data_IF_614955779346
#
_entry.id   IF_614955779346
#
_cell.length_a   1.000
_cell.length_b   1.000
_cell.length_c   1.000
_cell.angle_alpha   90.00
_cell.angle_beta   90.00
_cell.angle_gamma   90.00
#
_symmetry.space_group_name_H-M   'P 1'
#
loop_
_entity.id
_entity.type
_entity.pdbx_description
1 polymer ?
#
# COMPACT_ATOMS: atom_id res chain seq x y z
N UNK A 1 -21.26 -9.60 -13.87
CA UNK A 1 -21.06 -9.42 -11.71
C UNK A 1 -19.41 -9.40 -11.81
N UNK A 2 -18.66 -9.64 -12.41
CA UNK A 2 -16.84 -9.27 -12.31
C UNK A 2 -16.45 -8.35 -11.92
N UNK A 3 -17.11 -7.50 -13.35
CA UNK A 3 -16.55 -6.46 -12.97
C UNK A 3 -16.69 -4.85 -11.87
N UNK A 4 -18.00 -4.95 -11.34
CA UNK A 4 -18.14 -4.77 -9.94
C UNK A 4 -17.77 -4.77 -9.15
N UNK A 5 -17.34 -6.44 -8.34
CA UNK A 5 -16.04 -6.74 -7.61
C UNK A 5 -15.25 -6.13 -8.39
N UNK A 6 -14.28 -6.10 -9.33
CA UNK A 6 -13.01 -6.06 -8.93
C UNK A 6 -13.07 -4.31 -8.80
N UNK A 7 -13.90 -3.63 -9.13
CA UNK A 7 -13.54 -2.50 -9.45
C UNK A 7 -14.30 -2.13 -7.63
N UNK A 8 -15.04 -2.65 -7.10
CA UNK A 8 -14.74 -2.20 -5.90
C UNK A 8 -14.13 -2.69 -4.63
N UNK A 9 -13.46 -4.20 -5.24
CA UNK A 9 -11.81 -4.13 -4.69
C UNK A 9 -10.67 -3.12 -5.01
N UNK A 10 -10.84 -2.96 -6.02
CA UNK A 10 -9.67 -1.89 -6.69
C UNK A 10 -9.75 -0.54 -5.57
N UNK A 11 -11.34 -0.26 -5.71
CA UNK A 11 -11.40 1.14 -4.60
C UNK A 11 -11.28 0.96 -3.47
N UNK A 12 -11.37 0.02 -2.64
CA UNK A 12 -10.76 -0.32 -1.44
C UNK A 12 -9.40 -0.11 -1.12
N UNK A 13 -8.94 -0.89 -1.82
CA UNK A 13 -7.54 -0.71 -2.04
C UNK A 13 -6.61 0.28 -1.87
N UNK A 14 -7.12 1.28 -3.18
CA UNK A 14 -7.66 2.39 -3.42
C UNK A 14 -7.30 3.34 -2.58
N UNK A 15 -8.27 3.34 -2.01
CA UNK A 15 -8.42 3.87 -0.67
C UNK A 15 -8.25 3.28 0.19
N UNK A 16 -7.46 2.53 0.82
CA UNK A 16 -6.83 2.09 2.23
C UNK A 16 -5.32 2.46 1.68
N UNK A 17 -5.18 2.42 0.64
CA UNK A 17 -3.19 2.90 0.53
C UNK A 17 -3.19 4.30 0.29
N UNK A 18 -4.45 5.13 -0.79
CA UNK A 18 -3.91 6.81 -0.51
C UNK A 18 -4.69 6.97 0.95
N UNK A 19 -5.24 6.68 1.77
CA UNK A 19 -5.23 7.37 2.56
C UNK A 19 -4.37 7.02 3.72
N UNK A 20 -3.71 5.82 4.13
CA UNK A 20 -2.23 6.02 4.78
C UNK A 20 -1.16 6.42 3.81
N UNK A 21 -1.14 6.12 2.41
CA UNK A 21 -0.02 6.92 1.80
C UNK A 21 0.09 8.25 1.63
N UNK A 22 -1.07 9.18 2.24
CA UNK A 22 -1.36 10.41 2.36
C UNK A 22 -0.14 11.09 3.77
N UNK A 23 -0.59 10.32 4.40
CA UNK A 23 0.43 10.26 5.85
C UNK A 23 1.79 10.11 5.53
N UNK A 24 2.21 8.48 4.78
CA UNK A 24 3.67 8.41 4.29
C UNK A 24 4.35 9.73 3.74
N UNK A 25 3.29 10.74 2.17
CA UNK A 25 3.62 11.20 1.31
C UNK A 25 4.10 12.92 2.30
N UNK A 26 3.13 12.68 3.13
CA UNK A 26 3.63 13.90 4.15
C UNK A 26 4.59 13.67 5.32
N UNK A 27 5.45 12.49 5.59
CA UNK A 27 6.41 12.40 6.33
C UNK A 27 7.78 12.12 5.43
N UNK A 28 7.64 12.37 4.08
CA UNK A 28 8.58 12.00 3.09
C UNK A 28 9.21 10.64 3.38
N UNK A 29 8.20 9.76 3.41
CA UNK A 29 8.42 7.91 3.72
C UNK A 29 7.47 7.29 2.65
N UNK A 30 7.64 7.67 1.28
CA UNK A 30 6.80 7.22 0.60
C UNK A 30 6.94 6.01 0.05
N UNK A 31 8.49 5.51 -0.19
CA UNK A 31 8.85 4.57 -0.48
C UNK A 31 8.90 3.25 0.79
N UNK A 32 8.44 3.46 1.61
CA UNK A 32 8.32 2.33 2.57
C UNK A 32 7.09 1.18 2.05
N UNK A 33 5.98 1.11 1.44
CA UNK A 33 5.51 0.46 0.37
C UNK A 33 6.19 -0.30 -0.13
N UNK A 34 7.03 0.31 -1.19
CA UNK A 34 8.07 -0.83 -2.13
C UNK A 34 9.08 -1.67 -0.87
N UNK A 35 9.68 -0.99 -0.42
CA UNK A 35 10.46 -1.78 0.76
C UNK A 35 9.75 -3.00 1.84
N UNK A 36 8.19 -3.00 1.68
CA UNK A 36 7.61 -3.90 2.73
C UNK A 36 7.36 -4.89 1.45
N UNK A 37 7.20 -4.54 0.19
CA UNK A 37 6.84 -5.95 -0.73
C UNK A 37 7.84 -6.81 -1.11
N UNK A 38 8.67 -6.23 -1.31
CA UNK A 38 10.21 -7.21 -1.54
C UNK A 38 10.90 -7.63 -0.28
N UNK A 39 10.75 -6.87 0.47
CA UNK A 39 11.27 -7.36 2.21
C UNK A 39 10.79 -8.86 2.93
N UNK A 40 8.98 -8.62 2.50
CA UNK A 40 8.19 -10.25 2.66
C UNK A 40 8.56 -11.07 2.31
N UNK A 41 9.20 -11.32 1.14
CA UNK A 41 9.63 -12.79 0.50
C UNK A 41 9.93 -13.69 1.71
N UNK A 42 11.41 -13.46 2.57
CA UNK A 42 11.91 -14.52 3.52
C UNK A 42 10.99 -15.04 4.55
N UNK A 43 9.70 -13.82 4.80
CA UNK A 43 8.87 -14.02 5.80
C UNK A 43 8.24 -15.54 5.27
N UNK A 44 7.50 -15.17 3.70
CA UNK A 44 6.63 -16.68 3.18
C UNK A 44 7.49 -17.78 3.35
N UNK A 45 8.68 -18.00 2.31
CA UNK A 45 8.99 -18.58 2.57
C UNK A 45 9.52 -19.70 3.67
N UNK A 46 10.11 -18.51 4.93
CA UNK A 46 9.60 -19.12 6.32
C UNK A 46 8.53 -19.87 6.68
N UNK A 47 7.57 -18.89 6.35
CA UNK A 47 5.88 -19.62 6.70
C UNK A 47 5.97 -21.54 6.19
N UNK A 48 5.94 -21.31 4.55
CA UNK A 48 5.75 -22.72 3.39
C UNK A 48 6.47 -23.73 4.08
N UNK A 49 7.79 -23.52 4.88
CA UNK A 49 8.63 -24.71 5.68
C UNK A 49 7.65 -25.26 6.57
N UNK A 50 7.37 -23.84 7.38
CA UNK A 50 6.83 -24.28 8.23
C UNK A 50 5.68 -25.21 8.77
N UNK A 51 4.94 -24.57 7.44
CA UNK A 51 2.94 -25.06 7.45
C UNK A 51 3.31 -26.45 6.52
N UNK A 52 4.48 -26.77 5.54
CA UNK A 52 4.12 -28.14 4.40
C UNK A 52 2.96 -27.95 3.79
N UNK A 53 2.28 -27.00 4.18
CA UNK A 53 0.87 -26.70 3.28
C UNK A 53 0.89 -25.51 2.58
N UNK A 54 0.14 -25.08 1.32
CA UNK A 54 0.40 -23.90 0.63
C UNK A 54 -1.37 -23.03 1.34
N UNK A 55 -1.56 -22.87 2.34
CA UNK A 55 -2.38 -22.70 3.06
C UNK A 55 -2.27 -21.05 3.09
N UNK A 56 -2.67 -20.10 2.96
CA UNK A 56 -2.59 -18.29 2.35
C UNK A 56 -2.77 -18.02 3.90
N UNK A 57 -3.13 -18.33 4.86
CA UNK A 57 -3.00 -18.30 6.16
C UNK A 57 -1.90 -17.84 6.70
N UNK A 58 -1.28 -18.93 6.60
CA UNK A 58 0.47 -18.86 7.61
C UNK A 58 1.08 -17.95 6.59
N UNK A 59 0.79 -18.11 5.29
CA UNK A 59 1.94 -17.26 4.47
C UNK A 59 1.62 -16.22 4.96
N UNK A 60 0.41 -15.46 4.89
CA UNK A 60 -0.04 -14.00 5.20
C UNK A 60 0.54 -13.56 6.67
N UNK A 61 0.76 -14.42 7.57
CA UNK A 61 0.83 -14.38 9.23
C UNK A 61 2.68 -14.18 9.15
N UNK A 62 3.38 -14.96 8.48
CA UNK A 62 4.63 -14.94 7.84
C UNK A 62 4.97 -13.56 7.01
N UNK A 63 4.59 -13.46 6.24
CA UNK A 63 4.31 -12.15 5.72
C UNK A 63 4.49 -11.10 6.08
N UNK A 64 3.26 -10.65 7.14
CA UNK A 64 2.80 -9.96 8.17
C UNK A 64 3.78 -9.22 9.07
N UNK A 65 4.47 -10.69 9.71
CA UNK A 65 5.77 -10.35 10.96
C UNK A 65 6.78 -10.37 10.19
N UNK A 66 7.71 -10.68 9.32
CA UNK A 66 8.11 -9.56 8.27
C UNK A 66 8.32 -8.33 8.21
N UNK A 67 6.98 -7.53 7.42
CA UNK A 67 6.50 -6.57 7.02
C UNK A 67 6.33 -5.79 8.05
N UNK A 68 6.30 -6.09 9.61
CA UNK A 68 6.30 -5.40 10.49
C UNK A 68 7.89 -5.44 11.10
N UNK A 69 8.68 -6.60 10.64
CA UNK A 69 10.38 -6.68 11.47
C UNK A 69 10.82 -5.09 9.85
N UNK A 70 10.33 -5.37 9.10
CA UNK A 70 11.22 -4.50 8.08
C UNK A 70 11.08 -2.89 8.23
N UNK A 71 9.90 -3.17 8.91
CA UNK A 71 9.82 -1.62 9.51
C UNK A 71 10.49 -1.18 10.69
N UNK A 72 10.06 -2.15 11.81
CA UNK A 72 11.08 -2.08 13.14
C UNK A 72 12.80 -1.90 12.69
N UNK A 73 13.23 -2.72 11.55
CA UNK A 73 15.02 -2.32 10.95
C UNK A 73 15.05 -1.35 10.69
N UNK A 74 13.67 -0.91 9.57
CA UNK A 74 13.99 0.93 8.95
C UNK A 74 14.70 1.97 10.17
N UNK A 75 13.60 1.89 10.97
CA UNK A 75 13.61 2.81 12.44
C UNK A 75 15.13 2.80 12.73
N UNK A 76 14.94 1.43 13.58
CA UNK A 76 16.79 1.55 14.29
C UNK A 76 17.50 2.10 13.80
N UNK A 77 17.96 1.76 12.35
CA UNK A 77 18.79 2.47 11.39
C UNK A 77 19.07 3.60 11.23
N UNK A 78 17.55 4.43 10.84
CA UNK A 78 17.01 5.83 11.46
C UNK A 78 17.39 6.58 12.32
N UNK A 79 16.94 5.90 13.52
CA UNK A 79 17.10 6.40 14.91
C UNK A 79 18.46 6.50 15.77
N UNK A 80 18.84 4.85 15.61
CA UNK A 80 19.87 4.76 16.46
C UNK A 80 21.50 4.72 15.71
N UNK A 81 21.18 4.58 14.01
CA UNK A 81 22.61 4.49 13.14
C UNK A 81 22.61 5.80 12.73
N UNK A 82 21.72 7.03 12.67
CA UNK A 82 21.78 8.03 12.06
C UNK A 82 21.69 8.26 10.71
N UNK A 83 21.30 7.05 10.12
CA UNK A 83 21.23 7.09 8.66
C UNK A 83 20.16 7.44 7.73
N UNK A 84 20.35 8.34 6.65
CA UNK A 84 19.07 9.09 6.02
C UNK A 84 18.44 7.61 5.49
N UNK A 85 16.76 8.13 5.79
CA UNK A 85 15.60 7.51 6.20
C UNK A 85 15.98 6.48 4.24
N UNK A 86 16.05 7.08 3.22
CA UNK A 86 16.06 6.58 2.20
C UNK A 86 17.05 5.59 1.75
N UNK A 87 17.72 5.53 2.29
CA UNK A 87 19.54 4.32 2.11
C UNK A 87 19.05 3.43 3.31
N UNK A 88 18.09 3.85 4.69
CA UNK A 88 18.32 2.52 5.25
C UNK A 88 16.87 1.73 5.22
N UNK A 89 15.51 2.54 4.80
CA UNK A 89 14.62 1.78 3.34
C UNK A 89 15.53 1.15 2.17
N UNK A 90 16.18 1.34 1.66
CA UNK A 90 16.87 1.01 0.79
C UNK A 90 17.90 -0.44 0.80
N UNK A 91 18.89 -0.40 2.00
CA UNK A 91 19.68 -1.76 2.47
C UNK A 91 18.62 -2.20 2.97
N UNK A 92 17.45 -1.86 4.09
CA UNK A 92 16.63 -3.38 4.85
C UNK A 92 15.82 -3.76 3.77
N UNK A 93 15.23 -3.76 2.56
CA UNK A 93 14.46 -4.73 1.58
C UNK A 93 15.78 -5.19 0.98
N UNK A 94 16.86 -4.49 0.54
CA UNK A 94 17.47 -5.36 -0.40
C UNK A 94 18.51 -6.32 0.03
N UNK A 95 18.04 -6.62 1.80
CA UNK A 95 19.25 -7.42 2.35
C UNK A 95 17.79 -8.37 2.53
N UNK A 96 16.87 -8.11 3.17
CA UNK A 96 16.10 -9.27 3.32
C UNK A 96 15.52 -9.99 1.53
N UNK A 97 15.11 -9.01 1.35
CA UNK A 97 15.07 -9.50 -0.53
C UNK A 97 16.06 -10.43 -0.90
N UNK A 98 17.73 -10.56 -0.54
CA UNK A 98 18.45 -11.56 -0.83
C UNK A 98 18.36 -12.71 -0.24
N UNK A 99 18.33 -12.17 1.10
CA UNK A 99 17.86 -13.30 2.04
C UNK A 99 16.58 -14.71 1.88
N UNK A 100 15.36 -13.80 1.28
CA UNK A 100 14.30 -14.52 1.07
C UNK A 100 14.82 -15.25 -0.11
N UNK A 101 15.56 -14.96 -1.63
CA UNK A 101 15.98 -15.34 -2.40
C UNK A 101 17.09 -16.59 -2.19
N UNK A 102 17.82 -16.31 -0.95
CA UNK A 102 18.89 -17.46 -1.39
C UNK A 102 17.98 -19.09 -0.29
N UNK A 103 17.12 -18.26 0.58
CA UNK A 103 16.18 -19.45 1.31
C UNK A 103 14.98 -20.13 0.36
N UNK A 104 14.79 -19.26 -0.55
CA UNK A 104 14.03 -19.95 -1.62
C UNK A 104 14.51 -20.82 -2.75
N UNK A 105 15.80 -20.32 -3.24
CA UNK A 105 17.04 -21.35 -4.01
C UNK A 105 17.38 -22.18 -3.16
N UNK A 106 17.78 -22.27 -1.85
CA UNK A 106 18.23 -23.27 -0.88
C UNK A 106 17.48 -24.59 -0.73
N UNK A 107 16.21 -24.42 -0.31
CA UNK A 107 15.31 -24.88 0.11
C UNK A 107 13.57 -25.17 -0.94
N UNK A 108 13.30 -24.58 -2.03
CA UNK A 108 12.35 -24.69 -2.84
C UNK A 108 12.57 -25.39 -4.20
N UNK A 109 14.07 -26.06 -4.61
CA UNK A 109 14.48 -26.58 -5.39
C UNK A 109 13.52 -27.39 -6.29
N UNK A 110 12.56 -28.04 -5.56
CA UNK A 110 11.67 -29.44 -5.46
C UNK A 110 10.37 -28.85 -5.54
N UNK A 111 9.55 -27.76 -5.61
CA UNK A 111 8.47 -26.93 -5.42
C UNK A 111 8.46 -26.30 -6.33
N UNK A 112 7.73 -25.75 -7.58
CA UNK A 112 7.45 -25.29 -8.32
C UNK A 112 6.59 -24.47 -7.58
N UNK A 113 6.76 -23.71 -6.52
CA UNK A 113 6.21 -22.19 -6.10
C UNK A 113 6.58 -21.14 -7.15
N UNK A 114 5.49 -20.87 -8.14
CA UNK A 114 5.80 -19.57 -8.70
C UNK A 114 5.57 -19.08 -7.55
N UNK A 115 6.59 -17.90 -7.43
CA UNK A 115 6.73 -16.90 -6.80
C UNK A 115 6.10 -15.61 -7.35
N UNK A 116 5.82 -15.15 -8.80
CA UNK A 116 4.85 -14.55 -9.54
C UNK A 116 3.48 -14.96 -8.74
N UNK A 117 3.02 -16.60 -8.88
CA UNK A 117 1.41 -16.86 -8.68
C UNK A 117 1.34 -16.38 -7.37
N UNK A 118 2.28 -16.42 -6.66
CA UNK A 118 1.76 -16.30 -4.96
C UNK A 118 2.06 -14.72 -4.58
N UNK A 119 3.24 -14.09 -4.72
CA UNK A 119 3.22 -12.86 -4.61
C UNK A 119 2.46 -11.53 -4.97
N UNK A 120 2.08 -11.72 -6.77
CA UNK A 120 1.59 -10.85 -7.50
C UNK A 120 0.35 -10.56 -7.34
N UNK A 121 -0.65 -11.75 -6.71
CA UNK A 121 -2.49 -11.43 -6.32
C UNK A 121 -2.74 -10.95 -7.62
N UNK A 122 -3.22 -11.59 -8.80
CA UNK A 122 -4.04 -10.88 -9.49
C UNK A 122 -5.70 -10.34 -9.16
N UNK A 123 -5.78 -8.87 -9.34
CA UNK A 123 -6.84 -8.67 -9.13
C UNK A 123 -8.09 -9.59 -9.85
N UNK A 124 -7.82 -9.84 -11.05
CA UNK A 124 -8.60 -10.91 -12.21
C UNK A 124 -9.23 -11.78 -11.57
N UNK A 125 -7.99 -12.61 -11.06
CA UNK A 125 -8.84 -13.90 -10.04
C UNK A 125 -9.84 -13.57 -8.96
N UNK A 126 -10.02 -12.55 -8.79
CA UNK A 126 -10.97 -12.51 -7.59
C UNK A 126 -12.20 -12.46 -7.54
N UNK A 127 -13.17 -12.33 -8.64
CA UNK A 127 -14.79 -13.01 -8.50
C UNK A 127 -14.44 -14.60 -8.50
N UNK A 128 -13.53 -15.12 -9.16
CA UNK A 128 -13.41 -17.05 -9.03
C UNK A 128 -13.14 -17.37 -7.60
N UNK A 129 -12.67 -16.83 -6.60
CA UNK A 129 -12.29 -17.10 -5.26
C UNK A 129 -13.09 -16.69 -4.33
N UNK A 130 -14.33 -17.31 -4.22
CA UNK A 130 -15.87 -17.52 -3.64
C UNK A 130 -15.54 -18.02 -2.01
N UNK A 131 -15.75 -17.64 -1.05
CA UNK A 131 -16.04 -18.11 0.46
C UNK A 131 -17.51 -19.17 0.10
N UNK A 132 -17.48 -20.49 -0.19
CA UNK A 132 -18.72 -20.98 -0.12
C UNK A 132 -18.79 -21.80 1.31
N UNK A 133 -19.68 -21.36 2.56
CA UNK A 133 -19.82 -22.01 3.33
C UNK A 133 -20.25 -23.58 3.31
N UNK A 134 -20.19 -24.74 4.39
CA UNK A 134 -20.19 -25.40 4.22
C UNK A 134 -21.83 -26.38 4.44
N UNK A 135 -22.67 -24.70 4.44
CA UNK A 135 -24.58 -24.98 3.59
C UNK A 135 -24.51 -24.57 2.84
N UNK A 136 -23.64 -24.31 1.84
CA UNK A 136 -23.56 -24.31 0.23
C UNK A 136 -24.52 -22.87 -0.33
N UNK A 137 -24.24 -21.63 0.70
CA UNK A 137 -24.39 -20.41 0.35
C UNK A 137 -22.71 -19.62 0.57
N UNK A 138 -23.12 -19.30 -0.91
CA UNK A 138 -21.78 -18.04 -1.70
C UNK A 138 -22.39 -16.64 -0.62
N UNK A 139 -20.96 -16.79 -0.08
CA UNK A 139 -20.75 -15.54 0.94
C UNK A 139 -19.92 -14.60 -0.14
N UNK A 140 -19.82 -14.45 -1.32
CA UNK A 140 -18.98 -13.94 -2.37
C UNK A 140 -17.43 -13.81 -1.92
N UNK A 141 -16.75 -13.06 -2.76
CA UNK A 141 -15.15 -13.12 -2.91
C UNK A 141 -14.58 -13.34 -1.80
N UNK A 142 -13.70 -13.53 -1.35
CA UNK A 142 -13.02 -13.84 0.02
C UNK A 142 -12.36 -12.47 0.35
N UNK A 143 -11.50 -12.21 -0.59
CA UNK A 143 -10.79 -10.82 -1.01
C UNK A 143 -11.72 -9.54 -0.30
N UNK A 144 -12.97 -9.56 -1.12
CA UNK A 144 -13.82 -8.37 -0.36
C UNK A 144 -13.92 -8.45 0.90
N UNK A 145 -13.97 -9.77 1.91
CA UNK A 145 -14.13 -9.70 3.39
C UNK A 145 -12.57 -9.18 3.71
N UNK A 146 -11.41 -9.90 3.46
CA UNK A 146 -10.48 -9.41 4.12
C UNK A 146 -10.04 -8.19 3.51
N UNK A 147 -10.15 -7.63 2.28
CA UNK A 147 -9.92 -6.17 2.14
C UNK A 147 -10.66 -4.63 2.70
N UNK A 148 -12.66 -5.30 2.99
CA UNK A 148 -13.51 -4.31 3.33
C UNK A 148 -13.02 -4.98 4.80
N UNK A 149 -12.95 -5.64 5.41
CA UNK A 149 -12.36 -5.37 7.00
C UNK A 149 -11.15 -4.28 7.44
N UNK A 150 -9.66 -4.78 6.49
CA UNK A 150 -9.16 -4.05 6.90
C UNK A 150 -9.40 -2.12 5.98
N UNK A 151 -9.57 -2.11 5.83
CA UNK A 151 -11.10 -0.69 5.31
C UNK A 151 -11.27 -0.61 6.36
N UNK A 152 -12.57 -1.00 6.95
CA UNK A 152 -13.13 -0.80 8.29
C UNK A 152 -11.96 -0.43 9.16
N UNK A 153 -10.67 -1.27 9.82
CA UNK A 153 -10.07 -1.07 10.55
C UNK A 153 -8.81 0.13 10.78
N UNK A 154 -8.95 0.64 9.20
CA UNK A 154 -7.97 2.07 8.75
C UNK A 154 -8.98 3.03 9.10
N UNK A 155 -10.11 2.87 8.55
CA UNK A 155 -10.96 4.10 8.56
C UNK A 155 -11.02 4.64 10.48
N UNK A 156 -11.39 3.28 11.09
CA UNK A 156 -11.64 3.08 12.40
C UNK A 156 -10.53 4.19 13.25
N UNK A 157 -8.99 3.20 12.85
CA UNK A 157 -8.12 3.87 13.29
C UNK A 157 -7.67 5.51 13.39
N UNK A 158 -7.92 5.60 11.36
CA UNK A 158 -7.65 6.95 11.32
C UNK A 158 -8.75 7.72 12.06
N UNK A 159 -10.13 7.84 11.47
CA UNK A 159 -10.87 8.73 12.34
C UNK A 159 -10.98 8.49 13.78
N UNK A 160 -10.77 7.91 14.64
CA UNK A 160 -10.53 7.55 15.86
C UNK A 160 -9.57 8.80 16.78
N UNK A 161 -8.10 8.48 15.82
CA UNK A 161 -6.93 9.31 16.01
C UNK A 161 -6.68 9.90 15.15
N UNK A 162 -7.29 10.67 14.04
CA UNK A 162 -6.76 11.90 13.50
C UNK A 162 -6.06 12.66 13.94
N UNK A 163 -6.23 13.58 14.48
CA UNK A 163 -5.74 14.10 15.86
C UNK A 163 -4.02 13.74 16.11
N UNK A 164 -4.15 12.65 16.54
CA UNK A 164 -2.45 12.22 17.40
C UNK A 164 -1.62 11.81 15.72
N UNK A 165 -2.51 11.28 14.72
CA UNK A 165 -1.30 10.83 13.84
C UNK A 165 -1.28 11.99 13.08
N UNK A 166 -2.15 12.78 12.37
CA UNK A 166 -2.31 14.46 12.26
C UNK A 166 -0.86 15.52 12.47
N UNK A 167 -0.90 15.70 14.09
CA UNK A 167 -0.13 16.37 14.80
C UNK A 167 1.66 15.62 14.79
N UNK A 168 1.62 14.17 15.08
CA UNK A 168 2.97 13.53 15.00
C UNK A 168 3.33 13.60 13.37
N UNK A 169 2.55 13.51 12.44
CA UNK A 169 3.50 13.76 10.88
C UNK A 169 3.86 15.21 10.89
N UNK A 170 3.18 16.24 11.04
CA UNK A 170 3.46 17.78 10.57
C UNK A 170 4.66 18.27 11.80
N UNK A 171 4.49 18.16 12.87
CA UNK A 171 5.26 18.33 14.13
C UNK A 171 5.47 17.12 14.96
N UNK A 172 6.62 16.14 15.28
CA UNK A 172 6.71 15.34 15.92
C UNK A 172 7.23 16.19 17.86
N UNK A 173 8.10 17.11 18.04
CA UNK A 173 8.40 17.88 19.14
C UNK A 173 7.17 18.98 19.21
N UNK A 174 6.84 19.12 18.52
CA UNK A 174 5.11 20.34 18.79
C UNK A 174 4.60 18.43 19.65
N UNK A 175 4.18 17.38 19.19
CA UNK A 175 3.46 16.68 19.47
C UNK A 175 3.53 16.19 21.10
N UNK A 176 5.33 15.87 21.09
CA UNK A 176 5.57 15.64 21.92
C UNK A 176 5.39 16.34 23.96
N UNK A 177 5.05 17.93 23.52
CA UNK A 177 5.17 18.56 24.02
C UNK A 177 3.95 19.25 24.47
N UNK A 178 2.75 18.71 23.59
CA UNK A 178 1.35 18.20 24.22
C UNK A 178 0.95 16.95 24.70
N UNK A 179 2.33 16.10 24.86
CA UNK A 179 2.03 15.09 26.10
C UNK A 179 1.15 13.73 24.70
N UNK A 180 1.49 13.63 23.24
CA UNK A 180 1.38 12.72 22.41
C UNK A 180 2.74 12.15 22.31
N UNK A 181 2.92 10.95 22.65
CA UNK A 181 4.28 9.94 21.94
C UNK A 181 4.35 9.99 20.60
N UNK A 182 5.09 10.41 20.33
CA UNK A 182 5.37 10.51 18.48
C UNK A 182 5.49 8.87 18.39
N UNK A 183 6.79 8.62 18.71
CA UNK A 183 7.02 7.10 18.52
C UNK A 183 5.78 6.28 18.46
N UNK A 184 4.88 6.27 19.46
CA UNK A 184 3.67 5.26 19.45
C UNK A 184 2.92 5.22 18.26
N UNK A 185 2.83 6.64 17.98
CA UNK A 185 1.78 6.66 16.27
C UNK A 185 2.81 6.38 15.30
N UNK A 186 4.18 6.44 15.38
CA UNK A 186 4.30 6.11 14.06
C UNK A 186 4.81 4.30 14.46
N UNK A 187 5.01 3.71 15.13
CA UNK A 187 4.53 2.53 14.83
C UNK A 187 3.32 2.24 14.67
N UNK A 188 2.28 2.79 14.79
CA UNK A 188 0.60 2.28 14.62
C UNK A 188 0.37 2.55 13.56
N UNK A 189 0.91 4.12 12.72
CA UNK A 189 1.19 4.02 11.13
C UNK A 189 1.95 2.95 10.63
N UNK A 190 3.12 2.44 10.95
CA UNK A 190 3.50 1.43 9.78
C UNK A 190 3.14 0.51 10.28
N UNK A 191 2.91 0.23 11.06
CA UNK A 191 2.03 -1.19 11.63
C UNK A 191 0.88 -1.51 10.25
N UNK A 192 0.07 -0.54 10.58
CA UNK A 192 -0.77 -0.24 9.47
C UNK A 192 -1.09 -0.19 7.93
N UNK A 193 0.30 0.09 7.38
CA UNK A 193 0.81 0.72 6.53
C UNK A 193 0.88 -0.93 5.84
N UNK A 194 2.04 -1.60 6.83
CA UNK A 194 2.66 -2.80 6.83
C UNK A 194 1.14 -3.79 6.97
N UNK A 195 0.81 -3.92 7.74
CA UNK A 195 -0.88 -4.64 7.67
C UNK A 195 -1.33 -4.69 6.14
N UNK A 196 -1.75 -3.35 5.63
CA UNK A 196 -2.59 -2.72 4.26
C UNK A 196 -1.75 -3.48 2.84
N UNK A 197 -0.53 -3.16 3.45
CA UNK A 197 0.44 -3.61 1.99
C UNK A 197 -0.08 -4.97 2.26
N UNK A 198 0.28 -5.68 2.67
CA UNK A 198 0.44 -7.44 2.97
C UNK A 198 -0.47 -7.94 2.37
N UNK A 199 -2.22 -7.49 3.42
CA UNK A 199 -3.27 -7.97 2.85
C UNK A 199 -3.91 -7.38 1.51
N UNK A 200 -3.34 -6.22 1.16
CA UNK A 200 -3.70 -5.91 -0.54
C UNK A 200 -2.88 -6.74 -1.60
N UNK A 201 -1.60 -7.15 -1.22
CA UNK A 201 -0.83 -8.03 -2.63
C UNK A 201 -1.49 -9.19 -2.60
N UNK A 202 -1.98 -9.98 -1.94
CA UNK A 202 -2.61 -11.18 -1.83
C UNK A 202 -3.82 -11.30 -3.13
N UNK A 203 -4.36 -9.76 -2.69
CA UNK A 203 -5.59 -10.16 -3.58
C UNK A 203 -5.67 -9.13 -4.89
N UNK A 204 -4.13 -8.09 -5.41
CA UNK A 204 -4.06 -7.20 -6.12
C UNK A 204 -2.73 -6.72 -6.93
N UNK A 205 -1.81 -7.44 -6.09
CA UNK A 205 -0.45 -7.39 -6.79
C UNK A 205 0.05 -6.89 -5.98
N UNK A 206 1.55 -6.88 -5.79
CA UNK A 206 2.18 -5.74 -4.84
C UNK A 206 2.56 -3.94 -6.15
N UNK A 207 2.54 -4.71 -7.33
CA UNK A 207 2.57 -2.89 -8.18
C UNK A 207 1.59 -2.12 -7.43
N UNK A 208 0.60 -2.82 -7.90
CA UNK A 208 -0.45 -2.02 -7.83
C UNK A 208 -0.88 -1.30 -6.57
N UNK A 209 -0.19 -2.06 -5.47
CA UNK A 209 -0.51 -1.46 -3.83
C UNK A 209 0.67 -0.33 -3.88
N UNK A 210 1.80 -0.43 -4.68
CA UNK A 210 3.17 0.55 -3.91
C UNK A 210 2.39 1.81 -5.01
N UNK A 211 1.96 1.44 -6.57
CA UNK A 211 1.62 2.66 -6.51
C UNK A 211 0.59 3.35 -6.11
N UNK A 212 -0.61 2.64 -5.64
CA UNK A 212 -1.68 3.35 -4.80
C UNK A 212 -1.27 3.80 -3.95
N UNK A 213 -0.21 3.42 -2.96
CA UNK A 213 0.14 3.92 -1.83
C UNK A 213 1.05 5.44 -1.95
N UNK A 214 1.58 5.98 -3.16
CA UNK A 214 2.58 6.81 -3.86
C UNK A 214 1.77 7.74 -4.69
N UNK A 215 1.06 7.32 -5.73
CA UNK A 215 0.76 8.26 -7.05
C UNK A 215 -0.81 8.87 -6.33
N UNK A 216 -2.09 8.64 -5.83
CA UNK A 216 -3.23 9.52 -5.79
C UNK A 216 -2.76 9.89 -5.04
N UNK A 217 -2.23 10.26 -3.31
CA UNK A 217 -1.91 11.24 -2.52
C UNK A 217 -1.13 11.53 -3.03
N UNK A 218 0.11 11.66 -4.02
CA UNK A 218 1.02 12.55 -4.14
C UNK A 218 0.50 13.65 -5.11
N UNK A 219 -1.15 13.11 -6.43
CA UNK A 219 -1.63 13.76 -6.56
C UNK A 219 -2.34 14.61 -5.83
N UNK A 220 -2.94 14.25 -4.64
CA UNK A 220 -3.92 15.62 -4.19
C UNK A 220 -2.71 16.31 -3.43
N UNK A 221 -1.39 15.91 -3.02
CA UNK A 221 -0.63 16.98 -2.75
C UNK A 221 -0.46 18.21 -3.52
N UNK A 222 -0.29 17.50 -4.77
CA UNK A 222 0.14 19.14 -6.05
C UNK A 222 -0.80 20.09 -5.96
N UNK A 223 -2.92 19.52 -5.78
CA UNK A 223 -3.82 20.06 -5.55
C UNK A 223 -3.85 20.90 -4.57
N UNK A 224 -3.65 20.39 -3.41
CA UNK A 224 -4.29 21.31 -1.88
C UNK A 224 -3.39 20.79 -0.71
N UNK A 225 -3.54 22.26 -0.13
CA UNK A 225 -2.27 22.38 1.26
C UNK A 225 -2.95 22.05 2.20
N UNK A 226 -4.68 21.77 2.08
CA UNK A 226 -5.00 21.56 3.32
C UNK A 226 -5.51 19.52 3.77
N UNK A 227 -4.85 19.29 4.87
CA UNK A 227 -5.13 17.73 4.74
C UNK A 227 -5.90 16.89 4.86
N UNK A 228 -6.90 17.52 5.69
CA UNK A 228 -8.62 17.21 5.40
C UNK A 228 -8.79 17.11 3.78
N UNK A 229 -8.57 18.08 2.66
CA UNK A 229 -8.93 17.97 1.75
C UNK A 229 -7.99 16.69 0.56
N UNK A 230 -6.45 16.91 1.17
CA UNK A 230 -6.12 16.07 0.89
C UNK A 230 -6.66 14.58 0.50
N UNK A 231 -7.01 14.47 2.13
CA UNK A 231 -7.84 12.83 2.29
C UNK A 231 -9.32 12.72 1.20
N UNK A 232 -9.71 13.52 1.11
CA UNK A 232 -10.42 13.51 -0.13
C UNK A 232 -10.60 13.25 -1.63
N UNK A 233 -9.69 14.18 -1.94
CA UNK A 233 -9.24 14.52 -3.12
C UNK A 233 -8.44 13.06 -3.62
N UNK A 234 -7.72 12.22 -2.74
CA UNK A 234 -7.27 11.28 -2.94
C UNK A 234 -7.84 10.16 -2.96
N UNK A 235 -8.94 9.84 -2.30
CA UNK A 235 -10.47 9.49 -2.37
C UNK A 235 -10.67 9.42 -3.88
N UNK A 236 -10.93 10.33 -4.00
CA UNK A 236 -11.32 10.98 -5.47
C UNK A 236 -11.04 9.95 -6.84
N UNK A 237 -9.44 10.50 -6.38
CA UNK A 237 -8.50 9.95 -7.69
C UNK A 237 -8.54 8.24 -7.54
N UNK A 238 -8.73 7.86 -6.26
CA UNK A 238 -8.43 6.28 -5.97
C UNK A 238 -10.23 5.60 -6.82
N UNK A 239 -10.79 6.18 -6.40
CA UNK A 239 -12.36 5.91 -7.40
C UNK A 239 -12.49 5.72 -8.55
N UNK A 240 -11.31 7.04 -9.34
CA UNK A 240 -11.21 7.36 -10.66
C UNK A 240 -10.15 6.36 -11.35
N UNK A 241 -9.10 6.11 -10.07
CA UNK A 241 -8.21 5.33 -10.65
C UNK A 241 -9.11 3.96 -10.87
N UNK A 242 -9.78 3.46 -10.13
CA UNK A 242 -10.54 2.01 -10.27
C UNK A 242 -11.63 1.73 -11.32
N UNK A 243 -12.03 2.80 -11.33
CA UNK A 243 -13.26 2.77 -12.80
C UNK A 243 -12.46 2.55 -13.56
N UNK A 244 -11.91 4.16 -14.28
CA UNK A 244 -10.90 4.08 -15.34
C UNK A 244 -10.08 3.46 -16.01
N UNK A 245 -9.48 2.47 -14.91
CA UNK A 245 -8.71 1.21 -14.84
C UNK A 245 -8.62 0.33 -15.35
N UNK A 246 -10.12 -0.28 -14.82
CA UNK A 246 -10.64 -1.70 -14.85
C UNK A 246 -11.24 -1.09 -16.80
N UNK A 247 -11.68 -0.07 -17.27
CA UNK A 247 -12.28 0.02 -18.22
C UNK A 247 -11.67 0.21 -19.50
N UNK A 248 -10.39 0.79 -19.36
CA UNK A 248 -9.26 0.55 -19.83
C UNK A 248 -8.82 -0.85 -19.99
N UNK A 249 -8.30 -1.35 -19.25
CA UNK A 249 -7.90 -2.67 -19.27
C UNK A 249 -8.84 -3.67 -20.05
N UNK A 250 -9.79 -3.43 -19.90
CA UNK A 250 -10.97 -4.46 -20.79
C UNK A 250 -11.12 -3.78 -22.13
N UNK A 251 -10.71 -2.72 -22.20
CA UNK A 251 -10.67 -2.32 -23.73
C UNK A 251 -9.28 -2.79 -24.72
N UNK A 252 -8.69 -2.77 -23.94
CA UNK A 252 -7.04 -3.06 -24.56
C UNK A 252 -6.92 -4.70 -24.43
N UNK A 253 -7.75 -5.29 -23.47
CA UNK A 253 -7.40 -6.41 -23.10
C UNK A 253 -6.08 -7.02 -22.51
N UNK A 254 -5.50 -6.11 -21.63
CA UNK A 254 -4.39 -6.14 -20.54
C UNK A 254 -4.50 -6.02 -19.41
N UNK A 255 -3.20 -6.38 -18.43
CA UNK A 255 -3.49 -6.38 -17.37
C UNK A 255 -4.15 -5.09 -16.51
N UNK A 256 -5.25 -5.79 -15.80
CA UNK A 256 -6.13 -4.74 -14.79
C UNK A 256 -4.86 -3.49 -14.04
N UNK A 257 -4.36 -4.65 -13.04
CA UNK A 257 -3.61 -3.95 -12.31
C UNK A 257 -2.71 -2.61 -13.21
N UNK A 258 -2.17 -3.39 -14.25
CA UNK A 258 -0.79 -2.24 -15.03
C UNK A 258 -2.13 -0.85 -15.53
N UNK A 259 -3.31 -1.44 -15.62
CA UNK A 259 -4.09 -0.15 -16.78
C UNK A 259 -4.49 0.42 -15.51
N UNK A 260 -4.95 0.10 -13.86
CA UNK A 260 -5.09 0.88 -13.15
C UNK A 260 -3.93 2.40 -12.65
N UNK A 261 -2.90 1.57 -12.59
CA UNK A 261 -1.43 2.33 -12.46
C UNK A 261 -1.26 3.35 -13.45
N UNK A 262 -1.46 2.77 -14.56
CA UNK A 262 -0.97 4.00 -15.90
C UNK A 262 -2.03 4.99 -15.59
N UNK A 263 -3.65 4.47 -15.26
CA UNK A 263 -4.44 5.75 -15.27
C UNK A 263 -4.76 6.80 -14.09
N UNK A 264 -4.04 6.31 -13.08
CA UNK A 264 -3.50 6.88 -11.94
C UNK A 264 -2.28 7.89 -12.44
N UNK A 265 -1.44 7.57 -12.95
CA UNK A 265 0.28 8.15 -13.09
C UNK A 265 -0.25 8.97 -14.66
N UNK A 266 -1.02 9.28 -15.17
CA UNK A 266 -1.68 9.72 -16.42
C UNK A 266 -2.24 10.66 -15.77
N UNK A 267 -3.66 10.40 -14.77
CA UNK A 267 -4.06 11.64 -13.77
C UNK A 267 -2.91 12.58 -12.88
N UNK A 268 -2.06 11.80 -12.50
CA UNK A 268 -0.82 12.19 -12.08
C UNK A 268 -0.26 13.43 -12.46
N UNK A 269 0.00 13.24 -14.16
CA UNK A 269 1.06 13.90 -15.05
C UNK A 269 0.18 15.58 -15.62
N UNK A 270 -1.32 15.17 -15.70
CA UNK A 270 -2.19 15.79 -16.05
C UNK A 270 -2.30 17.33 -14.90
N UNK A 271 -2.45 16.55 -13.72
CA UNK A 271 -2.56 17.71 -12.64
C UNK A 271 -1.30 18.52 -12.65
N UNK A 272 0.14 17.61 -12.37
CA UNK A 272 1.36 18.27 -12.37
C UNK A 272 1.58 19.59 -13.37
N UNK A 273 1.09 18.84 -14.62
CA UNK A 273 1.05 20.05 -16.09
C UNK A 273 0.37 21.29 -15.41
N UNK A 274 -1.17 21.35 -15.28
CA UNK A 274 -1.61 22.71 -14.88
C UNK A 274 -1.47 22.96 -13.76
N UNK A 275 -0.86 22.39 -12.68
CA UNK A 275 -0.53 23.03 -11.37
C UNK A 275 0.91 23.87 -11.81
N UNK A 276 1.77 23.55 -12.14
CA UNK A 276 3.25 23.81 -13.01
C UNK A 276 2.51 25.41 -13.55
N UNK A 277 1.78 25.11 -14.57
CA UNK A 277 1.41 26.57 -15.12
C UNK A 277 0.63 27.12 -14.56
N UNK A 278 -0.10 27.18 -13.39
CA UNK A 278 -0.99 27.90 -12.74
C UNK A 278 0.05 28.38 -12.03
N UNK A 279 1.28 27.95 -11.55
CA UNK A 279 2.45 28.54 -10.00
C UNK A 279 3.21 29.56 -10.65
N UNK A 280 3.41 29.31 -12.80
CA UNK A 280 4.41 30.09 -13.36
C UNK A 280 3.33 31.84 -13.69
N UNK A 281 1.78 31.37 -13.79
CA UNK A 281 1.00 32.55 -13.95
C UNK A 281 1.42 33.48 -12.66
N UNK A 282 1.17 32.99 -11.70
CA UNK A 282 1.49 33.53 -10.63
C UNK A 282 3.05 34.69 -10.41
N UNK A 283 3.34 33.58 -10.57
CA UNK A 283 4.73 34.45 -10.58
C UNK A 283 5.60 35.67 -11.27
N UNK A 284 4.71 35.31 -12.53
CA UNK A 284 4.60 36.64 -13.34
C UNK A 284 3.70 37.82 -13.23
N UNK A 285 2.58 37.35 -12.89
CA UNK A 285 1.87 38.50 -12.44
C UNK A 285 2.57 39.37 -11.26
N UNK A 286 2.79 38.87 -10.24
CA UNK A 286 3.82 39.26 -9.34
C UNK A 286 5.09 40.23 -9.61
N UNK A 287 5.62 39.99 -10.84
CA UNK A 287 6.34 40.59 -11.13
C UNK A 287 6.06 41.71 -12.24
N UNK A 288 5.18 42.23 -12.66
CA UNK A 288 4.66 43.39 -13.16
C UNK A 288 4.13 44.87 -12.01
#
# INVERSE_FOLDING_TARGET
MDALIIITVGFLVAFNCGILGSFLVLRKMAMIGDAISHAVLPGIVIAFMLSGSRENIFMMIGAGVIGVFVTIMIEVFTRKGKIPVDAAIGYSFTFLFAIGIILLTAFADDVDIDEQCVLYGEIIYIPFNVWVTEGGLNLGPTALWIVGLNSLIVIIIVLSFYKELLITSFNPDFAESVGIKPIVWHYVLMGLVSYTAVSSFESVGAVLVVGLIIIPPATAYLITERFNKMLIYTTIIALMTSILGYYLAFLLNVSVAGAMITVSGTIFLLVFYISNQYNKRVIMSESE
#
